data_IF_710153504263
#
_entry.id   IF_710153504263
#
_cell.length_a   1.000
_cell.length_b   1.000
_cell.length_c   1.000
_cell.angle_alpha   90.00
_cell.angle_beta   90.00
_cell.angle_gamma   90.00
#
_symmetry.space_group_name_H-M   'P 1'
#
loop_
_entity.id
_entity.type
_entity.pdbx_description
1 polymer ?
#
# COMPACT_ATOMS: atom_id res chain seq x y z
N UNK A 1 59.72 17.30 8.61
CA UNK A 1 58.38 17.23 7.43
C UNK A 1 57.50 16.90 8.26
N UNK A 2 56.63 17.67 8.81
CA UNK A 2 55.56 17.90 9.41
C UNK A 2 54.25 16.96 8.67
N UNK A 3 53.46 15.80 8.94
CA UNK A 3 52.43 15.87 8.85
C UNK A 3 51.24 16.91 8.91
N UNK A 4 50.60 17.37 7.92
CA UNK A 4 50.00 18.11 7.99
C UNK A 4 48.44 17.07 8.46
N UNK A 5 47.76 17.44 9.41
CA UNK A 5 46.38 16.47 9.75
C UNK A 5 45.45 16.69 8.06
N UNK A 6 45.18 15.74 7.70
CA UNK A 6 44.07 16.21 6.69
C UNK A 6 42.80 16.35 7.50
N UNK A 7 42.34 17.51 7.41
CA UNK A 7 41.19 17.89 7.95
C UNK A 7 40.11 17.27 7.00
N UNK A 8 39.95 16.12 7.62
CA UNK A 8 38.65 15.49 6.67
C UNK A 8 37.09 16.38 7.18
N UNK A 9 36.70 17.43 6.29
CA UNK A 9 35.08 17.94 6.41
C UNK A 9 34.56 16.52 7.18
N UNK A 10 33.96 17.58 8.64
CA UNK A 10 32.63 16.36 8.81
C UNK A 10 31.87 16.14 8.46
N UNK A 11 31.20 14.97 7.74
CA UNK A 11 30.42 14.60 7.17
C UNK A 11 29.47 14.18 8.24
N UNK A 12 29.07 15.01 8.79
CA UNK A 12 27.79 14.66 9.38
C UNK A 12 26.62 14.64 8.60
N UNK A 13 25.96 13.74 8.26
CA UNK A 13 24.68 13.06 7.76
C UNK A 13 23.86 13.09 8.98
N UNK A 14 23.22 14.73 9.45
CA UNK A 14 21.66 14.54 10.19
C UNK A 14 20.98 13.14 10.32
N UNK A 15 21.04 12.59 10.76
CA UNK A 15 20.15 11.61 10.97
C UNK A 15 19.07 12.01 11.57
N UNK A 16 17.71 12.80 10.69
CA UNK A 16 17.09 13.76 11.64
C UNK A 16 16.18 12.89 12.59
N UNK A 17 16.00 13.55 13.37
CA UNK A 17 15.70 12.66 14.79
C UNK A 17 14.00 12.63 14.47
N UNK A 18 13.88 11.51 15.42
CA UNK A 18 12.39 11.27 14.95
C UNK A 18 11.41 12.12 15.44
N UNK A 19 11.59 13.46 16.14
CA UNK A 19 10.87 14.39 16.33
C UNK A 19 10.44 15.43 15.03
N UNK A 20 12.19 15.48 14.45
CA UNK A 20 12.01 16.49 13.12
C UNK A 20 11.44 15.84 12.69
N UNK A 21 11.29 14.67 12.24
CA UNK A 21 10.59 13.52 10.76
C UNK A 21 8.54 13.44 11.60
N UNK A 22 8.64 13.91 12.71
CA UNK A 22 7.27 13.85 13.28
C UNK A 22 6.68 14.87 12.84
N UNK A 23 7.56 16.17 13.08
CA UNK A 23 7.21 17.97 13.09
C UNK A 23 6.99 18.16 11.72
N UNK A 24 7.95 17.10 10.71
CA UNK A 24 7.68 17.45 9.15
C UNK A 24 6.13 16.93 8.44
N UNK A 25 6.19 15.44 9.05
CA UNK A 25 5.12 14.89 8.83
C UNK A 25 3.53 15.54 9.18
N UNK A 26 3.51 16.34 10.20
CA UNK A 26 2.46 16.69 10.95
C UNK A 26 2.05 18.46 10.25
N UNK A 27 3.26 19.06 9.98
CA UNK A 27 3.30 20.09 9.18
C UNK A 27 2.75 19.96 7.97
N UNK A 28 3.25 18.66 7.10
CA UNK A 28 2.63 18.28 5.33
C UNK A 28 1.18 18.11 5.75
N UNK A 29 0.94 17.55 6.76
CA UNK A 29 -0.59 17.23 6.74
C UNK A 29 -1.24 18.04 6.96
N UNK A 30 -0.85 18.86 7.94
CA UNK A 30 -1.77 20.36 7.68
C UNK A 30 -1.93 20.80 6.53
N UNK A 31 -1.22 21.30 5.87
CA UNK A 31 -1.21 21.46 4.46
C UNK A 31 -1.95 21.06 3.78
N UNK A 32 -1.60 19.51 3.79
CA UNK A 32 -3.10 18.67 2.64
C UNK A 32 -4.50 18.44 3.30
N UNK A 33 -4.39 18.44 4.47
CA UNK A 33 -5.73 18.18 4.95
C UNK A 33 -5.95 19.26 6.10
N UNK A 34 -6.11 20.58 6.16
CA UNK A 34 -5.74 21.96 6.89
C UNK A 34 -7.40 21.73 8.08
N UNK A 35 -8.99 20.84 7.82
CA UNK A 35 -9.85 20.78 8.21
C UNK A 35 -9.84 19.57 8.85
N UNK A 36 -8.60 18.62 9.31
CA UNK A 36 -8.38 17.63 9.96
C UNK A 36 -8.63 18.03 11.16
N UNK A 37 -9.60 16.91 11.80
CA UNK A 37 -9.53 17.21 13.56
C UNK A 37 -9.40 15.48 14.07
N UNK A 38 -9.23 14.03 12.97
CA UNK A 38 -8.69 13.31 13.78
C UNK A 38 -7.85 12.55 13.14
N UNK A 39 -6.74 12.01 13.14
CA UNK A 39 -6.07 11.42 12.48
C UNK A 39 -6.13 9.85 13.26
N UNK A 40 -5.70 8.41 11.90
CA UNK A 40 -5.79 7.08 12.78
C UNK A 40 -4.02 6.94 11.50
N UNK A 41 -3.02 6.48 12.85
CA UNK A 41 -1.68 6.18 12.39
C UNK A 41 -2.79 4.68 12.48
N UNK A 42 -1.86 3.88 11.19
CA UNK A 42 -2.46 2.54 11.05
C UNK A 42 -0.78 1.40 10.46
N UNK A 43 -0.96 0.68 10.82
CA UNK A 43 0.54 -0.18 9.78
C UNK A 43 1.65 0.03 10.90
N UNK A 44 1.61 0.68 11.96
CA UNK A 44 2.42 0.42 12.95
C UNK A 44 2.19 -0.99 13.85
N UNK A 45 3.38 -2.17 13.72
CA UNK A 45 3.48 -3.41 13.86
C UNK A 45 4.04 -3.29 14.73
N UNK A 46 3.90 -2.89 16.31
CA UNK A 46 4.62 -3.28 17.54
C UNK A 46 4.69 -4.80 17.73
N UNK A 47 6.29 -5.14 18.29
CA UNK A 47 7.09 -6.30 18.40
C UNK A 47 5.40 -7.21 19.91
N UNK A 48 4.78 -5.84 20.31
CA UNK A 48 3.83 -6.58 21.29
C UNK A 48 2.47 -6.11 21.09
N UNK A 49 1.65 -6.83 21.07
CA UNK A 49 -0.10 -6.34 20.78
C UNK A 49 -0.55 -5.38 22.21
N UNK A 50 0.13 -5.12 22.90
CA UNK A 50 -0.18 -4.50 24.24
C UNK A 50 0.92 -3.77 24.60
N UNK A 51 0.35 -2.12 24.75
CA UNK A 51 1.50 -0.93 25.23
C UNK A 51 2.20 -2.10 26.56
N UNK A 52 3.98 -1.69 26.57
CA UNK A 52 4.51 -2.14 27.93
C UNK A 52 3.96 -1.62 28.89
N UNK A 53 3.96 -2.15 30.12
CA UNK A 53 3.34 -1.95 31.16
C UNK A 53 4.33 -0.64 32.19
N UNK A 54 3.95 -0.51 32.79
CA UNK A 54 4.71 0.78 33.51
C UNK A 54 6.29 0.97 34.09
N UNK A 55 7.14 1.36 33.36
CA UNK A 55 8.51 0.91 33.55
C UNK A 55 9.31 0.05 33.12
N UNK A 56 8.78 -0.67 32.00
CA UNK A 56 9.21 -0.97 31.08
C UNK A 56 9.51 -0.22 29.45
N UNK A 57 10.66 -0.19 28.65
CA UNK A 57 10.65 0.29 27.72
C UNK A 57 10.61 -0.37 26.57
N UNK A 58 9.81 0.35 25.13
CA UNK A 58 9.42 -0.27 24.26
C UNK A 58 9.89 0.62 23.49
N UNK A 59 11.13 0.57 21.93
CA UNK A 59 11.32 1.39 20.94
C UNK A 59 10.35 1.48 20.41
N UNK A 60 9.28 0.74 19.83
CA UNK A 60 8.41 1.28 19.06
C UNK A 60 7.03 1.86 19.31
N UNK A 61 6.68 1.51 20.80
CA UNK A 61 5.94 2.24 21.27
C UNK A 61 6.41 3.52 21.77
N UNK A 62 7.53 3.94 22.26
CA UNK A 62 8.17 5.33 22.25
C UNK A 62 8.02 5.95 21.02
N UNK A 63 8.47 5.61 19.98
CA UNK A 63 8.20 6.14 18.75
C UNK A 63 7.10 6.65 18.21
N UNK A 64 5.78 5.49 18.36
CA UNK A 64 4.76 6.48 18.30
C UNK A 64 4.26 7.19 19.01
N UNK A 65 4.50 7.46 20.66
CA UNK A 65 4.17 8.11 21.55
C UNK A 65 4.99 9.87 20.80
N UNK A 66 6.24 9.52 20.42
CA UNK A 66 7.05 10.90 20.09
C UNK A 66 5.77 11.26 19.12
N UNK A 67 5.62 10.92 17.53
CA UNK A 67 5.01 10.61 16.80
C UNK A 67 3.11 11.70 17.36
N UNK A 68 2.77 11.03 18.21
CA UNK A 68 1.66 11.38 18.70
C UNK A 68 1.70 12.63 19.45
N UNK A 69 2.86 12.88 20.64
CA UNK A 69 3.23 14.18 20.94
C UNK A 69 3.74 15.50 20.33
N UNK A 70 3.77 15.18 18.87
CA UNK A 70 4.04 16.18 17.84
C UNK A 70 3.19 16.65 16.78
N UNK A 71 1.83 15.85 17.76
CA UNK A 71 0.63 16.79 16.53
C UNK A 71 0.14 17.58 16.95
N UNK A 72 -0.68 18.64 15.99
CA UNK A 72 -1.02 19.44 16.31
C UNK A 72 -2.15 19.51 17.64
N UNK A 73 -2.11 20.54 18.56
CA UNK A 73 -3.19 20.53 19.37
C UNK A 73 -4.92 20.21 19.32
N UNK A 74 -5.02 20.57 18.53
CA UNK A 74 -6.30 20.33 17.56
C UNK A 74 -6.49 19.01 17.07
N UNK A 75 -5.91 17.91 16.87
CA UNK A 75 -5.80 17.33 16.23
C UNK A 75 -5.76 15.61 17.33
N UNK A 76 -6.75 15.58 17.06
CA UNK A 76 -6.94 13.96 17.80
C UNK A 76 -6.52 12.62 17.04
N UNK A 77 -4.66 12.27 17.40
CA UNK A 77 -4.26 10.87 17.22
C UNK A 77 -4.75 9.62 17.46
N UNK A 78 -5.30 8.73 16.96
CA UNK A 78 -5.51 7.03 16.97
C UNK A 78 -4.86 6.23 16.75
N UNK A 79 -4.53 5.09 16.94
CA UNK A 79 -3.15 4.24 16.05
C UNK A 79 -4.05 3.02 16.04
N UNK A 80 -4.44 2.08 15.26
CA UNK A 80 -4.83 1.12 15.01
C UNK A 80 -4.07 0.06 14.48
N UNK A 81 -4.07 -0.93 15.66
CA UNK A 81 -3.33 -2.42 15.33
C UNK A 81 -4.38 -3.35 15.36
N UNK A 82 -3.92 -3.96 13.74
CA UNK A 82 -4.56 -4.88 12.92
C UNK A 82 -4.59 -6.40 14.67
N UNK A 83 -5.85 -6.88 14.87
CA UNK A 83 -6.25 -7.71 15.65
C UNK A 83 -5.98 -8.77 15.65
N UNK A 84 -4.57 -9.11 15.13
CA UNK A 84 -3.97 -10.23 15.10
C UNK A 84 -4.63 -11.89 14.76
N UNK A 85 -6.28 -11.44 14.32
CA UNK A 85 -7.09 -12.50 14.08
C UNK A 85 -6.90 -12.98 12.55
N UNK A 86 -6.51 -14.40 12.35
CA UNK A 86 -6.57 -14.66 10.85
C UNK A 86 -7.32 -14.55 10.20
N UNK A 87 -9.08 -14.41 10.37
CA UNK A 87 -9.91 -14.30 10.22
C UNK A 87 -10.34 -12.74 9.38
N UNK A 88 -9.55 -12.13 10.39
CA UNK A 88 -10.43 -10.64 10.52
C UNK A 88 -9.46 -9.31 10.42
N UNK A 89 -8.84 -9.37 9.15
CA UNK A 89 -7.58 -8.33 8.34
C UNK A 89 -8.02 -7.14 7.83
N UNK A 90 -10.16 -7.28 7.85
CA UNK A 90 -10.62 -6.08 7.91
C UNK A 90 -11.10 -5.10 9.58
N UNK A 91 -10.95 -5.86 10.93
CA UNK A 91 -10.81 -5.29 11.98
C UNK A 91 -9.64 -5.14 12.45
N UNK A 92 -9.68 -3.77 13.30
CA UNK A 92 -8.52 -3.14 13.95
C UNK A 92 -8.88 -2.68 15.65
N UNK A 93 -8.04 -3.06 16.44
CA UNK A 93 -8.06 -2.05 17.68
C UNK A 93 -7.59 -1.05 17.79
N UNK A 94 -8.65 -0.29 17.77
CA UNK A 94 -8.42 1.10 17.92
C UNK A 94 -8.15 1.89 19.29
N UNK A 95 -7.05 2.53 19.10
CA UNK A 95 -6.50 3.29 20.44
C UNK A 95 -6.57 4.80 20.49
N UNK A 96 -6.50 5.23 21.53
CA UNK A 96 -6.15 7.00 21.43
C UNK A 96 -4.92 6.85 23.06
N UNK A 97 -3.99 7.38 22.13
CA UNK A 97 -2.68 7.68 23.23
C UNK A 97 -3.18 9.09 23.48
N UNK A 98 -3.05 9.51 24.99
CA UNK A 98 -2.46 10.99 25.26
C UNK A 98 -1.66 11.37 24.86
N UNK A 99 -1.61 12.94 24.39
CA UNK A 99 -0.49 13.82 24.64
C UNK A 99 0.51 14.15 25.39
N UNK A 100 0.86 13.25 26.19
CA UNK A 100 1.57 13.95 27.47
C UNK A 100 3.16 13.05 27.85
N UNK A 101 3.87 13.93 28.96
CA UNK A 101 4.83 13.32 29.34
C UNK A 101 4.69 11.61 29.89
N UNK A 102 3.51 11.49 30.27
CA UNK A 102 3.07 10.02 30.65
C UNK A 102 1.91 9.39 29.78
N UNK A 103 2.42 9.21 28.50
CA UNK A 103 1.16 8.54 27.84
C UNK A 103 0.60 7.75 28.14
N UNK A 104 -0.88 7.70 28.21
CA UNK A 104 -2.39 6.56 28.76
C UNK A 104 -2.56 6.06 26.84
N UNK A 105 -2.59 4.75 27.17
CA UNK A 105 -3.17 3.97 25.77
C UNK A 105 -4.40 3.76 26.38
N UNK A 106 -5.53 3.93 25.58
CA UNK A 106 -6.87 3.31 25.98
C UNK A 106 -7.32 2.97 24.53
N UNK A 107 -7.94 2.06 24.52
CA UNK A 107 -8.74 0.99 23.79
C UNK A 107 -9.97 2.00 23.54
N UNK A 108 -10.52 2.52 22.25
CA UNK A 108 -11.65 3.10 21.86
C UNK A 108 -12.50 2.55 21.72
N UNK A 109 -12.09 1.05 20.67
CA UNK A 109 -13.24 0.06 19.54
C UNK A 109 -12.11 -0.90 19.51
N UNK A 110 -12.88 -2.32 20.27
CA UNK A 110 -11.60 -3.28 19.62
C UNK A 110 -12.10 -4.04 18.20
N UNK A 111 -13.21 -3.14 17.89
CA UNK A 111 -13.27 -3.93 16.39
C UNK A 111 -13.64 -3.11 15.33
N UNK A 112 -12.72 -2.45 15.39
CA UNK A 112 -12.73 -1.06 14.05
C UNK A 112 -12.75 -1.78 13.21
N UNK A 113 -13.79 -1.49 12.06
CA UNK A 113 -13.70 -1.35 10.55
C UNK A 113 -14.08 -0.36 10.04
N UNK A 114 -12.67 0.59 9.11
CA UNK A 114 -12.61 1.83 8.95
C UNK A 114 -13.46 1.60 7.22
N UNK A 115 -14.55 2.26 7.17
CA UNK A 115 -15.01 3.05 6.02
C UNK A 115 -13.92 3.35 5.39
N UNK A 116 -13.34 2.87 3.77
CA UNK A 116 -12.19 3.58 3.03
C UNK A 116 -12.66 3.92 2.26
N UNK A 117 -12.36 5.37 2.13
CA UNK A 117 -12.99 6.23 0.98
C UNK A 117 -11.45 6.88 0.94
N UNK A 118 -11.32 6.13 -1.21
CA UNK A 118 -9.94 6.86 -1.92
C UNK A 118 -9.76 8.35 -1.80
N UNK A 119 -9.01 9.02 -1.79
CA UNK A 119 -8.66 10.43 -2.19
C UNK A 119 -8.91 10.80 -2.97
N UNK A 120 -9.05 11.81 -3.58
CA UNK A 120 -9.56 12.22 -4.92
C UNK A 120 -8.22 12.73 -6.00
N UNK A 121 -7.75 12.39 -6.87
CA UNK A 121 -6.67 12.06 -7.77
C UNK A 121 -5.98 13.29 -7.57
N UNK A 122 -4.57 14.10 -6.70
CA UNK A 122 -4.11 14.53 -7.25
C UNK A 122 -3.74 14.88 -8.91
N UNK A 123 -3.92 15.87 -9.28
CA UNK A 123 -3.53 16.12 -10.65
C UNK A 123 -2.23 16.80 -11.04
N UNK A 124 -1.16 15.52 -11.65
CA UNK A 124 0.15 16.14 -12.12
C UNK A 124 0.33 16.82 -13.60
N UNK A 125 1.19 17.32 -13.47
CA UNK A 125 1.33 18.22 -15.26
C UNK A 125 2.04 16.39 -15.62
N UNK A 126 1.94 16.21 -17.25
CA UNK A 126 2.52 15.55 -18.19
C UNK A 126 4.08 15.72 -18.33
N UNK A 127 4.84 14.45 -16.99
CA UNK A 127 5.59 14.80 -17.01
C UNK A 127 6.48 13.18 -15.88
N UNK A 128 8.05 12.59 -15.86
CA UNK A 128 8.23 11.55 -15.68
C UNK A 128 7.28 11.18 -14.14
N UNK A 129 7.55 12.28 -12.80
CA UNK A 129 6.74 11.91 -11.81
C UNK A 129 5.28 11.65 -12.27
N UNK A 130 4.45 12.14 -12.63
CA UNK A 130 3.37 12.68 -12.95
C UNK A 130 2.44 11.69 -13.50
N UNK A 131 3.97 10.80 -14.53
CA UNK A 131 3.09 9.69 -15.54
C UNK A 131 3.28 8.60 -14.11
N UNK A 132 4.48 8.19 -13.49
CA UNK A 132 4.57 6.95 -12.31
C UNK A 132 3.52 7.18 -11.23
N UNK A 133 3.12 8.68 -10.89
CA UNK A 133 2.02 8.76 -10.04
C UNK A 133 0.33 8.19 -10.05
N UNK A 134 0.45 8.78 -11.86
CA UNK A 134 -1.01 8.42 -12.19
C UNK A 134 -1.18 6.42 -12.75
N UNK A 135 0.15 6.43 -12.37
CA UNK A 135 0.12 4.97 -12.91
C UNK A 135 -0.32 3.88 -11.74
N UNK A 136 0.89 4.32 -10.47
CA UNK A 136 0.76 3.44 -9.35
C UNK A 136 -0.40 3.72 -8.38
N UNK A 137 -1.01 4.88 -8.68
CA UNK A 137 -2.74 5.01 -8.57
C UNK A 137 -3.65 4.27 -9.08
N UNK A 138 -3.67 4.45 -10.17
CA UNK A 138 -4.91 3.65 -11.28
C UNK A 138 -4.15 1.89 -11.51
N UNK A 139 -3.48 1.51 -11.10
CA UNK A 139 -2.93 0.31 -11.01
C UNK A 139 -3.42 -0.14 -9.43
N UNK A 140 -3.22 0.31 -8.41
CA UNK A 140 -3.75 0.21 -7.29
C UNK A 140 -5.67 0.22 -7.34
N UNK A 141 -5.59 1.16 -8.05
CA UNK A 141 -7.73 1.27 -8.51
C UNK A 141 -7.66 -0.16 -9.42
N UNK A 142 -7.43 -0.55 -9.99
CA UNK A 142 -7.28 -1.81 -10.89
C UNK A 142 -7.25 -3.16 -10.21
N UNK A 143 -6.54 -3.12 -9.45
CA UNK A 143 -6.18 -4.46 -8.70
C UNK A 143 -7.27 -4.13 -7.71
N UNK A 144 -7.77 -3.25 -6.77
CA UNK A 144 -9.07 -3.63 -6.13
C UNK A 144 -10.22 -3.81 -6.91
N UNK A 145 -10.33 -3.13 -7.73
CA UNK A 145 -11.74 -3.32 -8.79
C UNK A 145 -11.36 -5.15 -9.56
N UNK A 146 -10.48 -5.29 -9.70
CA UNK A 146 -10.28 -7.19 -9.89
C UNK A 146 -10.67 -7.84 -9.26
N UNK A 147 -9.99 -7.65 -7.87
CA UNK A 147 -10.11 -8.51 -6.81
C UNK A 147 -11.45 -7.96 -6.43
N UNK A 148 -12.51 -7.02 -6.11
CA UNK A 148 -13.78 -7.06 -6.21
C UNK A 148 -14.53 -7.69 -7.27
N UNK A 149 -14.38 -7.87 -9.00
CA UNK A 149 -14.82 -8.87 -9.73
C UNK A 149 -14.45 -9.93 -9.21
N UNK A 150 -13.39 -10.87 -8.90
CA UNK A 150 -13.49 -12.09 -8.29
C UNK A 150 -14.36 -12.29 -7.21
N UNK A 151 -14.24 -11.05 -5.77
CA UNK A 151 -15.58 -11.26 -5.18
C UNK A 151 -16.94 -11.86 -5.38
N UNK A 152 -16.90 -11.05 -6.29
CA UNK A 152 -18.77 -10.92 -6.79
C UNK A 152 -18.88 -12.20 -7.76
N UNK A 153 -18.07 -13.14 -8.21
CA UNK A 153 -17.85 -14.41 -8.81
C UNK A 153 -17.90 -15.46 -7.77
N UNK A 154 -17.05 -15.53 -6.88
CA UNK A 154 -17.41 -16.30 -5.76
C UNK A 154 -18.21 -16.10 -5.49
N UNK A 155 -19.19 -15.14 -4.79
CA UNK A 155 -20.08 -14.87 -4.35
C UNK A 155 -21.10 -15.41 -4.90
N UNK A 156 -21.54 -15.64 -6.58
CA UNK A 156 -22.54 -16.13 -7.34
C UNK A 156 -22.38 -17.53 -6.55
N UNK A 157 -21.76 -18.53 -6.07
CA UNK A 157 -21.49 -19.70 -5.83
C UNK A 157 -22.57 -19.93 -4.85
N UNK A 158 -22.29 -19.14 -3.95
CA UNK A 158 -23.36 -19.24 -2.59
C UNK A 158 -24.68 -18.63 -2.89
N UNK A 159 -24.82 -17.57 -3.54
CA UNK A 159 -26.14 -16.87 -3.82
C UNK A 159 -26.90 -17.42 -4.74
N UNK A 160 -26.51 -18.69 -6.07
CA UNK A 160 -26.91 -19.10 -6.88
C UNK A 160 -27.28 -20.99 -6.77
N UNK A 161 -26.67 -20.96 -5.58
CA UNK A 161 -26.57 -22.45 -5.08
C UNK A 161 -27.78 -23.40 -5.22
N UNK A 162 -27.90 -24.29 -6.00
CA UNK A 162 -28.85 -25.15 -6.69
C UNK A 162 -29.11 -26.41 -5.10
N UNK A 163 -30.12 -26.93 -4.80
CA UNK A 163 -31.00 -27.34 -3.83
C UNK A 163 -30.34 -27.28 -2.43
N UNK A 164 -30.09 -25.73 -2.23
CA UNK A 164 -28.77 -25.78 -0.94
C UNK A 164 -27.80 -25.86 -1.14
N UNK A 165 -27.17 -26.47 -2.10
CA UNK A 165 -25.83 -27.42 -1.71
C UNK A 165 -24.43 -26.14 -2.26
N UNK A 166 -23.63 -25.29 -1.82
CA UNK A 166 -23.12 -24.44 -2.07
C UNK A 166 -22.06 -24.69 -2.55
N UNK A 167 -21.29 -24.84 -3.84
CA UNK A 167 -19.45 -25.69 -4.28
C UNK A 167 -18.98 -24.98 -3.75
N UNK A 168 -17.63 -25.30 -4.01
CA UNK A 168 -16.30 -24.73 -4.00
C UNK A 168 -16.10 -23.91 -5.29
N UNK A 169 -15.33 -22.95 -5.58
CA UNK A 169 -15.53 -22.05 -6.45
C UNK A 169 -13.80 -22.65 -7.63
N UNK A 170 -13.10 -23.29 -6.80
CA UNK A 170 -11.46 -23.34 -7.02
C UNK A 170 -12.41 -25.00 -8.01
N UNK A 171 -11.42 -25.03 -8.93
CA UNK A 171 -11.95 -26.31 -10.10
C UNK A 171 -11.54 -27.13 -9.74
N UNK A 172 -10.37 -27.51 -9.33
CA UNK A 172 -9.75 -28.87 -8.34
C UNK A 172 -10.66 -29.19 -6.81
N UNK A 173 -11.54 -27.92 -6.80
CA UNK A 173 -11.67 -28.31 -5.09
C UNK A 173 -13.85 -29.01 -5.21
N UNK A 174 -13.79 -30.51 -5.12
CA UNK A 174 -14.99 -30.92 -5.14
C UNK A 174 -15.80 -30.81 -3.82
N UNK A 175 -14.90 -29.66 -2.95
CA UNK A 175 -16.06 -29.66 -1.97
C UNK A 175 -17.17 -29.06 -1.55
N UNK A 176 -18.33 -29.62 -1.18
CA UNK A 176 -19.66 -28.83 -1.15
C UNK A 176 -20.21 -28.57 -0.03
N UNK A 177 -21.07 -27.61 0.34
CA UNK A 177 -21.60 -27.35 1.98
C UNK A 177 -22.90 -26.79 1.55
N UNK A 178 -23.33 -27.57 2.66
CA UNK A 178 -24.93 -26.88 3.14
C UNK A 178 -25.23 -25.18 3.47
N UNK A 179 -24.16 -24.61 4.05
CA UNK A 179 -24.40 -23.53 4.68
C UNK A 179 -23.25 -22.80 4.51
N UNK A 180 -23.29 -21.42 4.38
CA UNK A 180 -22.62 -20.39 3.88
C UNK A 180 -21.28 -20.50 4.65
N UNK A 181 -21.04 -20.12 6.01
CA UNK A 181 -20.12 -20.62 7.14
C UNK A 181 -19.32 -21.54 7.04
N UNK A 182 -19.76 -22.75 6.49
CA UNK A 182 -18.93 -23.86 6.68
C UNK A 182 -18.39 -23.40 5.18
N UNK A 183 -18.89 -22.93 3.99
CA UNK A 183 -18.31 -22.44 2.93
C UNK A 183 -17.26 -21.74 2.99
N UNK A 184 -17.82 -20.53 3.48
CA UNK A 184 -16.80 -19.20 4.08
C UNK A 184 -15.56 -19.48 4.61
N UNK A 185 -16.07 -20.37 5.68
CA UNK A 185 -14.61 -21.15 6.55
C UNK A 185 -13.38 -22.17 5.72
N UNK A 186 -13.99 -22.76 4.70
CA UNK A 186 -13.55 -23.66 3.81
C UNK A 186 -12.69 -22.65 2.76
N UNK A 187 -12.74 -21.89 2.28
CA UNK A 187 -12.60 -20.70 1.21
C UNK A 187 -11.00 -20.26 2.27
N UNK A 188 -11.54 -20.24 3.45
CA UNK A 188 -10.29 -19.49 3.98
C UNK A 188 -9.09 -20.71 4.94
N UNK A 189 -9.81 -21.81 5.14
CA UNK A 189 -8.70 -22.45 5.40
C UNK A 189 -8.09 -23.03 4.58
N UNK A 190 -8.44 -23.32 3.03
CA UNK A 190 -8.06 -23.93 2.04
C UNK A 190 -7.23 -22.77 1.34
N UNK A 191 -7.59 -21.74 1.79
CA UNK A 191 -6.90 -20.38 0.82
C UNK A 191 -7.07 -20.33 -0.29
N UNK A 192 -8.21 -20.82 -1.00
CA UNK A 192 -8.93 -20.97 -1.77
C UNK A 192 -9.86 -19.74 -2.03
N UNK A 193 -10.06 -18.58 -1.13
CA UNK A 193 -10.45 -17.42 -0.93
C UNK A 193 -9.13 -16.58 -1.90
N UNK A 194 -8.05 -16.62 -1.68
CA UNK A 194 -6.84 -16.24 -2.30
C UNK A 194 -6.47 -16.89 -3.25
N UNK A 195 -7.02 -16.38 -4.05
CA UNK A 195 -6.58 -16.10 -6.02
C UNK A 195 -5.65 -15.37 -5.45
N UNK A 196 -4.20 -15.59 -5.02
CA UNK A 196 -3.35 -15.19 -4.56
C UNK A 196 -3.05 -13.80 -4.46
N UNK A 197 -1.71 -13.36 -3.76
CA UNK A 197 -1.19 -12.24 -4.69
C UNK A 197 0.11 -12.55 -5.45
N UNK A 198 0.66 -13.71 -5.71
CA UNK A 198 1.19 -14.00 -6.67
C UNK A 198 0.58 -13.83 -8.34
N UNK A 199 -0.72 -12.99 -8.28
CA UNK A 199 -0.56 -12.35 -9.34
C UNK A 199 0.28 -11.24 -10.12
N UNK A 200 1.04 -11.56 -10.68
CA UNK A 200 2.33 -10.62 -11.11
C UNK A 200 3.36 -10.99 -11.69
N UNK A 201 4.17 -12.65 -11.02
CA UNK A 201 5.04 -13.10 -11.18
C UNK A 201 4.72 -14.63 -10.95
N UNK A 202 5.56 -14.93 -12.46
CA UNK A 202 5.57 -15.88 -12.99
C UNK A 202 4.34 -16.80 -13.48
N UNK A 203 3.90 -16.88 -14.85
CA UNK A 203 4.19 -18.68 -15.58
C UNK A 203 2.56 -19.40 -15.17
N UNK A 204 2.32 -18.91 -14.26
CA UNK A 204 1.21 -19.86 -13.05
C UNK A 204 -0.18 -19.15 -14.31
N UNK A 205 -0.81 -20.19 -15.17
CA UNK A 205 -2.06 -20.03 -15.80
C UNK A 205 -3.14 -19.15 -14.62
N UNK A 206 -3.53 -18.19 -15.38
CA UNK A 206 -4.73 -17.25 -14.72
C UNK A 206 -5.59 -18.38 -14.41
N UNK A 207 -6.32 -19.01 -13.69
CA UNK A 207 -7.01 -19.98 -13.59
C UNK A 207 -7.94 -18.64 -13.56
N UNK A 208 -9.09 -18.44 -14.72
CA UNK A 208 -10.20 -17.45 -15.02
C UNK A 208 -11.65 -17.75 -14.03
N UNK A 209 -11.09 -17.56 -12.88
CA UNK A 209 -12.56 -17.36 -12.04
C UNK A 209 -13.82 -17.46 -13.24
N UNK A 210 -14.44 -18.14 -12.72
CA UNK A 210 -15.95 -18.43 -13.59
C UNK A 210 -16.84 -17.66 -12.49
N UNK A 211 -18.09 -17.25 -12.89
CA UNK A 211 -19.17 -17.31 -12.19
C UNK A 211 -20.20 -18.54 -11.64
N UNK A 212 -20.95 -18.95 -10.87
CA UNK A 212 -21.30 -20.36 -11.50
C UNK A 212 -22.35 -20.11 -12.33
N UNK A 213 -22.35 -21.71 -12.85
CA UNK A 213 -23.14 -21.95 -14.03
C UNK A 213 -24.58 -21.24 -14.19
N UNK A 214 -25.33 -21.30 -12.86
CA UNK A 214 -26.72 -20.84 -12.61
C UNK A 214 -27.03 -19.27 -12.50
N UNK A 215 -25.95 -18.57 -12.18
CA UNK A 215 -26.48 -17.13 -12.02
C UNK A 215 -26.84 -16.06 -13.01
N UNK A 216 -27.93 -15.87 -13.00
CA UNK A 216 -28.59 -14.85 -14.10
C UNK A 216 -27.75 -14.21 -15.08
N UNK A 217 -28.53 -14.35 -16.35
CA UNK A 217 -27.71 -13.53 -17.47
C UNK A 217 -27.59 -12.02 -16.81
N UNK A 218 -28.67 -11.50 -16.39
CA UNK A 218 -28.32 -9.88 -16.02
C UNK A 218 -27.57 -9.68 -15.35
N UNK A 219 -26.90 -10.63 -14.07
CA UNK A 219 -25.80 -10.60 -13.04
C UNK A 219 -24.92 -10.76 -14.04
N UNK A 220 -24.69 -12.25 -14.96
CA UNK A 220 -23.41 -12.52 -15.51
C UNK A 220 -22.91 -10.88 -16.48
N UNK A 221 -23.94 -10.97 -17.08
CA UNK A 221 -24.11 -9.24 -17.95
C UNK A 221 -22.92 -8.18 -17.54
N UNK A 222 -23.72 -7.77 -16.14
CA UNK A 222 -23.20 -6.98 -15.07
C UNK A 222 -21.49 -7.04 -14.65
N UNK A 223 -21.18 -8.49 -14.35
CA UNK A 223 -19.69 -8.97 -14.09
C UNK A 223 -18.76 -8.68 -15.21
N UNK A 224 -19.26 -9.17 -16.40
CA UNK A 224 -18.54 -8.58 -17.72
C UNK A 224 -18.38 -6.89 -18.13
N UNK A 225 -19.68 -6.70 -17.90
CA UNK A 225 -19.69 -4.94 -18.05
C UNK A 225 -18.90 -4.40 -17.26
N UNK A 226 -18.33 -4.95 -16.19
CA UNK A 226 -17.42 -4.81 -15.28
C UNK A 226 -15.55 -4.85 -15.18
N UNK A 227 -15.80 -5.84 -16.11
CA UNK A 227 -14.56 -6.69 -16.63
C UNK A 227 -13.59 -5.91 -17.57
N UNK A 228 -14.64 -5.88 -19.07
CA UNK A 228 -14.62 -4.67 -20.27
C UNK A 228 -13.85 -3.61 -19.76
N UNK A 229 -14.94 -2.57 -18.52
CA UNK A 229 -14.09 -1.77 -18.26
C UNK A 229 -12.57 -1.40 -17.41
N UNK A 230 -12.54 -2.57 -16.44
CA UNK A 230 -11.12 -2.95 -16.05
C UNK A 230 -9.84 -3.47 -17.04
N UNK A 231 -10.53 -3.97 -18.20
CA UNK A 231 -9.53 -4.22 -19.49
C UNK A 231 -9.39 -2.91 -19.92
N UNK A 232 -10.04 -2.24 -20.16
CA UNK A 232 -9.71 -0.93 -21.15
C UNK A 232 -9.29 0.04 -20.04
N UNK A 233 -9.52 0.11 -18.86
CA UNK A 233 -8.28 0.74 -17.92
C UNK A 233 -7.18 0.20 -17.80
N UNK A 234 -6.86 -1.14 -17.95
CA UNK A 234 -5.40 -1.77 -17.79
C UNK A 234 -4.67 -1.33 -18.97
N UNK A 235 -5.48 -1.54 -20.22
CA UNK A 235 -4.80 -1.35 -21.51
C UNK A 235 -4.28 0.32 -21.42
N UNK A 236 -4.98 1.43 -20.60
CA UNK A 236 -4.53 2.53 -20.70
C UNK A 236 -3.30 2.94 -19.24
N UNK A 237 -3.46 2.13 -18.48
CA UNK A 237 -2.47 2.07 -17.42
C UNK A 237 -0.87 1.24 -18.01
N UNK A 238 -1.40 0.53 -18.36
CA UNK A 238 0.18 -0.14 -19.57
C UNK A 238 0.62 1.00 -20.71
N UNK A 239 -0.13 2.06 -20.94
CA UNK A 239 0.68 3.32 -21.86
C UNK A 239 1.28 3.54 -20.64
N UNK A 240 0.83 4.47 -19.76
CA UNK A 240 1.54 5.05 -18.34
C UNK A 240 3.24 4.09 -17.98
N UNK A 241 2.76 2.85 -17.63
CA UNK A 241 3.89 2.42 -17.55
C UNK A 241 5.04 2.52 -18.39
N UNK A 242 4.87 1.98 -19.78
CA UNK A 242 5.67 1.85 -20.71
C UNK A 242 6.52 3.29 -21.18
N UNK A 243 5.68 4.04 -20.83
CA UNK A 243 6.15 6.00 -20.78
C UNK A 243 7.47 6.01 -19.65
N UNK A 244 7.05 5.58 -18.51
CA UNK A 244 7.67 5.24 -17.42
C UNK A 244 9.08 4.49 -17.89
N UNK A 245 8.93 3.45 -17.92
CA UNK A 245 9.86 2.01 -17.98
C UNK A 245 10.67 2.62 -19.67
N UNK A 246 10.10 3.70 -20.77
CA UNK A 246 11.19 3.58 -21.46
C UNK A 246 11.98 5.04 -21.08
N UNK A 247 11.34 6.17 -20.07
CA UNK A 247 12.37 7.17 -19.84
C UNK A 247 12.85 6.64 -18.69
N UNK A 248 12.97 5.81 -17.71
CA UNK A 248 14.11 5.10 -16.68
C UNK A 248 14.91 4.08 -17.65
N UNK A 249 14.94 3.89 -18.81
CA UNK A 249 15.89 3.49 -19.54
C UNK A 249 17.40 2.38 -19.36
N UNK A 250 18.20 2.19 -19.93
CA UNK A 250 19.57 1.83 -19.10
C UNK A 250 20.25 2.96 -18.38
N UNK A 251 20.82 2.44 -17.28
CA UNK A 251 22.02 3.37 -16.74
C UNK A 251 22.59 3.54 -17.18
N UNK A 252 23.42 4.74 -16.98
CA UNK A 252 24.41 5.74 -17.84
C UNK A 252 24.23 6.41 -18.79
N UNK A 253 22.94 5.99 -19.62
CA UNK A 253 22.41 6.42 -20.79
C UNK A 253 22.34 8.08 -20.31
N UNK A 254 21.97 9.02 -21.47
CA UNK A 254 22.08 10.16 -21.92
C UNK A 254 20.19 10.67 -21.27
N UNK A 255 19.47 9.51 -21.92
CA UNK A 255 17.83 9.69 -21.36
C UNK A 255 17.96 9.49 -19.75
N UNK A 256 18.56 8.20 -19.30
CA UNK A 256 18.37 8.21 -18.53
C UNK A 256 18.73 9.42 -17.49
N UNK A 257 20.27 9.77 -17.94
CA UNK A 257 20.22 11.30 -17.00
C UNK A 257 19.09 12.24 -17.33
N UNK A 258 17.97 12.72 -18.41
CA UNK A 258 17.52 13.54 -18.57
C UNK A 258 16.08 13.30 -17.78
N UNK A 259 15.76 11.99 -18.01
CA UNK A 259 14.82 11.56 -17.07
C UNK A 259 14.93 11.61 -15.49
N UNK A 260 16.10 10.88 -14.80
CA UNK A 260 16.35 11.57 -13.51
C UNK A 260 16.11 13.24 -13.12
N UNK A 261 17.01 13.85 -13.53
CA UNK A 261 16.45 15.42 -13.82
C UNK A 261 15.80 15.90 -13.60
N UNK A 262 14.81 15.28 -14.52
CA UNK A 262 13.23 16.08 -14.43
C UNK A 262 12.37 15.39 -13.09
N UNK A 263 12.42 14.24 -12.95
CA UNK A 263 11.98 13.39 -12.11
C UNK A 263 12.45 14.15 -10.55
N UNK A 264 13.99 14.33 -10.01
CA UNK A 264 13.95 15.06 -9.05
C UNK A 264 14.08 16.24 -9.11
N UNK A 265 13.71 17.00 -10.29
CA UNK A 265 12.85 18.58 -10.27
C UNK A 265 11.73 18.42 -9.68
N UNK A 266 10.79 17.37 -10.36
CA UNK A 266 9.77 17.57 -9.41
C UNK A 266 8.82 16.93 -8.48
N UNK A 267 10.17 16.24 -7.93
CA UNK A 267 10.08 15.62 -6.21
C UNK A 267 10.14 16.68 -5.59
N UNK A 268 11.10 17.82 -5.80
CA UNK A 268 11.43 18.82 -5.41
C UNK A 268 10.22 19.94 -5.21
N UNK A 269 9.88 20.38 -6.26
CA UNK A 269 8.73 21.34 -6.50
C UNK A 269 7.18 21.04 -6.50
N UNK A 270 6.89 19.78 -5.95
CA UNK A 270 5.66 19.20 -5.60
C UNK A 270 5.75 18.95 -3.88
N UNK A 271 6.96 18.75 -3.45
CA UNK A 271 7.18 18.74 -1.74
C UNK A 271 7.33 17.52 -1.58
N UNK A 272 7.82 16.49 -2.18
CA UNK A 272 7.51 14.88 -1.99
C UNK A 272 8.90 14.51 -1.05
N UNK A 273 10.02 15.63 -0.91
CA UNK A 273 11.16 14.88 -0.21
C UNK A 273 11.71 16.25 0.53
N UNK A 274 12.29 16.16 1.79
CA UNK A 274 12.47 17.33 2.40
C UNK A 274 13.88 17.20 2.03
N UNK A 275 14.09 18.86 2.04
CA UNK A 275 15.82 19.08 2.03
C UNK A 275 16.29 18.43 3.00
N UNK A 276 17.81 17.58 2.32
CA UNK A 276 18.89 16.58 2.85
C UNK A 276 17.98 15.37 2.67
N UNK A 277 17.22 14.87 2.37
CA UNK A 277 16.44 13.69 2.00
C UNK A 277 16.82 12.95 0.38
N UNK A 278 17.80 14.36 0.07
CA UNK A 278 18.43 13.66 -1.62
C UNK A 278 19.78 13.59 -1.24
N UNK A 279 20.25 12.36 -1.37
CA UNK A 279 21.60 11.90 -1.73
C UNK A 279 21.48 10.42 -2.08
N UNK A 280 21.97 10.88 -3.31
CA UNK A 280 22.94 9.46 -4.74
C UNK A 280 24.15 10.10 -3.29
N UNK A 281 24.74 8.73 -2.28
CA UNK A 281 25.97 9.00 -1.68
C UNK A 281 26.94 7.98 -2.82
N UNK A 282 28.14 8.01 -2.64
CA UNK A 282 28.61 7.10 -3.74
C UNK A 282 28.69 5.42 -2.96
N UNK A 283 28.02 5.33 -2.04
CA UNK A 283 27.38 4.29 -1.51
C UNK A 283 26.61 4.02 -0.85
N UNK A 284 25.17 3.40 -0.92
CA UNK A 284 24.38 2.89 -0.24
C UNK A 284 23.52 3.76 0.37
N UNK A 285 22.93 4.82 0.48
CA UNK A 285 21.95 5.34 0.79
C UNK A 285 20.62 5.20 -0.37
N UNK A 286 19.66 4.17 0.54
CA UNK A 286 18.19 4.25 0.39
C UNK A 286 17.19 5.47 0.07
N UNK A 287 17.06 5.27 -1.65
CA UNK A 287 15.78 6.09 -1.97
C UNK A 287 15.23 5.28 -1.99
N UNK A 288 13.56 5.91 -1.40
CA UNK A 288 12.54 4.84 -1.87
C UNK A 288 11.91 5.31 -3.27
N UNK A 289 12.34 6.23 -3.64
CA UNK A 289 11.70 6.69 -5.05
C UNK A 289 12.36 6.12 -6.35
N UNK A 290 13.56 5.73 -6.12
CA UNK A 290 14.21 4.82 -6.92
C UNK A 290 13.98 3.82 -6.65
N UNK A 291 13.79 2.87 -5.53
CA UNK A 291 13.56 1.75 -5.36
C UNK A 291 12.34 1.10 -5.96
N UNK A 292 11.37 2.21 -5.96
CA UNK A 292 10.09 1.97 -6.25
C UNK A 292 10.04 2.39 -8.18
N UNK A 293 10.84 2.98 -9.06
CA UNK A 293 10.93 2.58 -9.97
C UNK A 293 11.94 1.54 -10.68
N UNK A 294 12.97 1.24 -9.61
CA UNK A 294 13.87 -0.22 -9.76
C UNK A 294 12.61 -1.19 -9.97
N UNK A 295 12.20 -1.13 -8.85
CA UNK A 295 11.24 -2.50 -8.84
C UNK A 295 10.25 -2.91 -9.64
N UNK A 296 9.65 -1.86 -10.51
CA UNK A 296 8.69 -1.83 -11.36
C UNK A 296 9.81 -1.67 -12.62
N UNK A 297 10.48 -1.36 -12.87
CA UNK A 297 11.32 -1.07 -14.29
C UNK A 297 12.94 -1.34 -14.44
N UNK A 298 13.50 -1.99 -13.87
CA UNK A 298 14.67 -2.09 -13.93
C UNK A 298 15.20 -3.28 -14.60
N UNK A 299 15.47 -3.31 -15.42
CA UNK A 299 15.92 -4.72 -16.72
C UNK A 299 16.87 -5.85 -16.05
N UNK A 300 17.26 -5.38 -15.06
CA UNK A 300 18.08 -6.41 -14.37
C UNK A 300 17.21 -7.14 -13.53
N UNK A 301 15.95 -7.00 -13.07
CA UNK A 301 14.70 -8.07 -13.19
C UNK A 301 13.90 -7.96 -14.15
N UNK A 302 14.46 -8.73 -15.13
CA UNK A 302 13.84 -8.65 -16.10
C UNK A 302 12.75 -9.95 -15.79
N UNK A 303 11.39 -9.31 -15.62
CA UNK A 303 10.29 -9.64 -15.85
C UNK A 303 9.85 -10.04 -17.15
N UNK A 304 10.10 -11.44 -17.90
CA UNK A 304 9.83 -11.67 -18.87
C UNK A 304 8.54 -11.53 -18.98
N UNK A 305 7.87 -10.69 -19.65
CA UNK A 305 6.62 -10.01 -20.47
C UNK A 305 6.43 -10.42 -21.96
N UNK A 306 6.12 -12.49 -21.33
CA UNK A 306 5.68 -12.71 -23.02
C UNK A 306 4.96 -12.30 -23.93
N UNK A 307 5.10 -11.86 -25.22
CA UNK A 307 4.75 -11.35 -26.19
C UNK A 307 3.36 -11.89 -26.56
#
# INVERSE_FOLDING_TARGET
>A
MHFEGDNEPDLFQEQASTVEKAQDFWSKMGKLFPAVERVVLAGCVPRRELPPPPGEFDEAYATIETVVNCAPPQIVVCIAFNSGRPSDRQHFTLWQVSSSLQPKWQVLDEDWAPRRVLLPSKKFSASPLGDLMTFLRRNSHLTLEIRGVDQLKIETYARYAVNGVIRCPYLDCDATFPRRDQWERHLEDSSHWRLGPKFGYEGEHIMELLYFKHTPEAVKSAIEAREKRIEAALRQARRLERRVGCGWSRAGTEQRRLFEEQYFAQLREENFVSPGEFFRGPEDSYNVWIDDLDRYFDSTYLYYASE
#
